data_IF_888200908359
#
_entry.id   IF_888200908359
#
_cell.length_a   1.000
_cell.length_b   1.000
_cell.length_c   1.000
_cell.angle_alpha   90.00
_cell.angle_beta   90.00
_cell.angle_gamma   90.00
#
_symmetry.space_group_name_H-M   'P 1'
#
loop_
_entity.id
_entity.type
_entity.pdbx_description
1 polymer ?
#
# COMPACT_ATOMS: atom_id res chain seq x y z
N UNK A 1 -23.30 -0.93 5.91
CA UNK A 1 -22.79 -2.15 5.21
C UNK A 1 -23.13 -1.69 3.94
N UNK A 2 -22.01 -1.90 2.91
CA UNK A 2 -21.59 -1.98 1.76
C UNK A 2 -22.52 -3.37 0.99
N UNK A 3 -23.58 -3.16 0.22
CA UNK A 3 -24.12 -4.05 -0.53
C UNK A 3 -23.66 -4.19 -2.19
N UNK A 4 -23.23 -5.06 -2.74
CA UNK A 4 -23.03 -5.47 -4.06
C UNK A 4 -24.19 -5.89 -4.77
N UNK A 5 -24.86 -4.85 -5.40
CA UNK A 5 -26.11 -5.27 -6.27
C UNK A 5 -25.77 -6.08 -7.61
N UNK A 6 -26.70 -6.79 -8.08
CA UNK A 6 -26.69 -7.07 -9.82
C UNK A 6 -26.52 -6.32 -10.66
N UNK A 7 -27.59 -5.36 -10.44
CA UNK A 7 -27.16 -3.97 -11.44
C UNK A 7 -25.74 -3.11 -11.58
N UNK A 8 -25.07 -3.54 -10.13
CA UNK A 8 -24.04 -2.74 -10.42
C UNK A 8 -22.91 -3.73 -10.91
N UNK A 9 -23.04 -5.01 -10.84
CA UNK A 9 -22.39 -5.60 -11.51
C UNK A 9 -22.21 -5.73 -13.60
N UNK A 10 -23.75 -5.13 -13.36
CA UNK A 10 -24.72 -5.15 -14.95
C UNK A 10 -23.57 -3.50 -15.71
N UNK A 11 -23.78 -3.18 -15.05
CA UNK A 11 -23.02 -1.44 -15.59
C UNK A 11 -21.37 -1.39 -15.16
N UNK A 12 -21.01 -2.68 -14.41
CA UNK A 12 -19.18 -2.63 -13.79
C UNK A 12 -18.26 -2.31 -14.77
N UNK A 13 -17.29 -1.64 -14.75
CA UNK A 13 -16.28 -1.32 -15.31
C UNK A 13 -15.41 -2.90 -15.53
N UNK A 14 -15.31 -3.53 -16.32
CA UNK A 14 -14.78 -5.48 -16.20
C UNK A 14 -12.82 -5.22 -16.20
N UNK A 15 -12.23 -4.22 -16.67
CA UNK A 15 -11.26 -3.50 -17.05
C UNK A 15 -10.67 -2.90 -17.20
N UNK A 16 -9.33 -2.40 -16.03
CA UNK A 16 -8.21 -1.09 -15.87
C UNK A 16 -7.51 -1.54 -16.93
N UNK A 17 -7.45 -0.33 -18.22
CA UNK A 17 -6.29 0.18 -18.75
C UNK A 17 -4.80 0.12 -18.00
N UNK A 18 -3.95 -0.80 -18.77
CA UNK A 18 -1.97 -1.32 -17.65
C UNK A 18 -1.64 0.20 -17.34
N UNK A 19 -1.74 1.00 -18.37
CA UNK A 19 -1.52 2.57 -18.06
C UNK A 19 -1.99 3.01 -16.74
N UNK A 20 -3.21 2.76 -16.65
CA UNK A 20 -3.89 3.79 -15.46
C UNK A 20 -3.92 2.51 -13.99
N UNK A 21 -3.63 1.38 -14.04
CA UNK A 21 -3.26 0.56 -13.37
C UNK A 21 -2.20 0.54 -12.51
N UNK A 22 -0.67 1.17 -13.79
CA UNK A 22 0.36 1.75 -13.08
C UNK A 22 0.41 2.98 -12.38
N UNK A 23 -0.37 3.36 -12.87
CA UNK A 23 -0.60 5.47 -12.49
C UNK A 23 -1.11 5.07 -10.55
N UNK A 24 -2.33 4.45 -10.96
CA UNK A 24 -2.77 3.99 -9.68
C UNK A 24 -1.95 3.55 -8.70
N UNK A 25 -1.21 2.34 -9.10
CA UNK A 25 -0.78 1.51 -7.93
C UNK A 25 0.35 2.99 -7.22
N UNK A 26 1.57 3.38 -8.40
CA UNK A 26 2.23 4.72 -7.33
C UNK A 26 1.75 5.42 -7.08
N UNK A 27 0.20 5.88 -7.30
CA UNK A 27 -0.27 6.91 -6.58
C UNK A 27 -0.74 6.32 -4.79
N UNK A 28 -1.49 4.98 -5.19
CA UNK A 28 -1.61 4.43 -3.29
C UNK A 28 -0.27 3.72 -3.00
N UNK A 29 0.44 3.39 -3.46
CA UNK A 29 2.09 2.68 -2.94
C UNK A 29 2.65 4.18 -2.13
N UNK A 30 2.19 5.22 -2.67
CA UNK A 30 2.61 7.06 -2.15
C UNK A 30 2.11 7.21 -0.69
N UNK A 31 0.64 6.76 -0.63
CA UNK A 31 -0.23 6.86 0.18
C UNK A 31 -0.26 5.70 1.69
N UNK A 32 0.56 4.53 1.01
CA UNK A 32 0.86 3.91 2.33
C UNK A 32 2.63 3.25 2.46
N UNK A 33 3.36 4.17 2.55
CA UNK A 33 4.58 3.82 2.75
C UNK A 33 4.80 5.15 3.85
N UNK A 34 4.39 4.95 5.34
CA UNK A 34 4.59 6.08 6.83
C UNK A 34 5.67 5.91 6.99
N UNK A 35 6.35 6.60 7.88
CA UNK A 35 7.84 6.69 9.12
C UNK A 35 6.99 5.38 10.21
N UNK A 36 8.19 4.27 10.31
CA UNK A 36 7.67 3.72 11.50
C UNK A 36 7.34 4.75 12.76
N UNK A 37 6.63 4.10 13.83
CA UNK A 37 6.71 4.71 15.35
C UNK A 37 7.62 3.79 15.68
N UNK A 38 9.10 4.89 15.93
CA UNK A 38 9.66 5.11 16.73
C UNK A 38 10.20 6.01 17.52
N UNK A 39 11.01 6.40 18.38
CA UNK A 39 11.26 7.31 18.73
C UNK A 39 12.34 8.34 18.60
N UNK A 40 11.82 9.68 17.84
CA UNK A 40 12.38 10.66 17.18
C UNK A 40 13.82 10.93 17.34
N UNK A 41 14.23 10.38 18.56
CA UNK A 41 15.49 10.76 19.68
C UNK A 41 16.97 10.97 18.18
N UNK A 42 16.90 9.61 17.69
CA UNK A 42 18.38 9.30 16.50
C UNK A 42 18.26 9.69 15.15
N UNK A 43 17.44 10.52 15.09
CA UNK A 43 17.10 10.90 13.03
C UNK A 43 16.52 10.51 12.44
N UNK A 44 16.68 9.37 12.65
CA UNK A 44 16.55 7.71 11.41
C UNK A 44 14.96 7.44 11.29
N UNK A 45 14.31 7.54 10.47
CA UNK A 45 12.81 6.98 10.19
C UNK A 45 13.00 6.03 9.52
N UNK A 46 12.53 4.64 9.67
CA UNK A 46 12.62 3.14 8.96
C UNK A 46 11.33 3.63 8.31
N UNK A 47 11.17 3.61 7.15
CA UNK A 47 9.72 3.70 6.64
C UNK A 47 9.10 2.17 6.42
N UNK A 48 7.77 2.36 6.98
CA UNK A 48 6.82 0.90 7.05
C UNK A 48 5.43 1.13 6.32
N UNK A 49 5.18 -0.07 6.02
CA UNK A 49 3.42 -0.07 5.07
C UNK A 49 2.51 0.09 5.95
N UNK A 50 1.85 0.95 5.68
CA UNK A 50 0.15 0.69 6.38
C UNK A 50 -0.40 0.71 5.72
N UNK A 51 -0.68 -1.36 5.98
CA UNK A 51 -1.50 -2.23 5.29
C UNK A 51 -3.06 -1.52 5.35
N UNK A 52 -3.29 -0.87 6.41
CA UNK A 52 -4.60 -0.32 6.35
C UNK A 52 -5.01 0.64 5.55
N UNK A 53 -4.48 1.65 5.57
CA UNK A 53 -4.61 2.39 4.75
C UNK A 53 -4.08 2.20 2.81
N UNK A 54 -3.31 1.11 3.07
CA UNK A 54 -3.54 0.11 1.56
C UNK A 54 -4.56 -0.42 1.31
N UNK A 55 -5.40 -1.60 2.18
CA UNK A 55 -6.66 -2.04 2.03
C UNK A 55 -7.62 -1.35 1.66
N UNK A 56 -7.90 0.29 2.38
CA UNK A 56 -8.74 1.29 2.07
C UNK A 56 -8.83 1.33 0.60
N UNK A 57 -7.39 1.84 0.43
CA UNK A 57 -7.33 2.59 -1.28
C UNK A 57 -7.54 1.39 -2.38
N UNK A 58 -7.20 0.17 -2.18
CA UNK A 58 -7.62 -0.46 -2.73
C UNK A 58 -9.19 -1.23 -2.95
N UNK A 59 -9.94 -0.88 -1.65
CA UNK A 59 -11.18 -0.90 -1.42
C UNK A 59 -12.23 -0.12 -2.16
N UNK A 60 -11.66 1.26 -1.91
CA UNK A 60 -12.08 2.35 -2.51
C UNK A 60 -12.13 2.37 -4.50
N UNK A 61 -10.68 1.69 -4.71
CA UNK A 61 -10.61 1.08 -6.16
C UNK A 61 -11.71 0.00 -6.73
N UNK A 62 -12.02 -0.57 -5.81
CA UNK A 62 -13.15 -1.79 -6.18
C UNK A 62 -14.69 -1.17 -6.54
N UNK A 63 -14.68 -0.21 -5.29
CA UNK A 63 -16.15 0.24 -5.62
C UNK A 63 -16.31 1.46 -6.35
N UNK A 64 -15.46 2.39 -6.34
CA UNK A 64 -15.70 3.21 -7.38
C UNK A 64 -15.34 3.39 -9.10
N UNK A 65 -14.23 2.26 -9.46
CA UNK A 65 -14.00 2.56 -10.40
C UNK A 65 -14.50 0.88 -11.12
N UNK A 66 -14.58 -0.24 -10.36
CA UNK A 66 -15.80 -1.40 -10.96
C UNK A 66 -17.10 -1.19 -10.68
N UNK A 67 -16.91 -1.20 -9.52
CA UNK A 67 -18.96 -1.20 -9.15
C UNK A 67 -19.39 0.06 -9.54
N UNK A 68 -18.49 1.19 -9.66
CA UNK A 68 -19.46 2.75 -10.05
C UNK A 68 -20.25 3.21 -9.05
N UNK A 69 -20.06 2.50 -7.99
CA UNK A 69 -20.80 2.87 -6.82
C UNK A 69 -21.09 4.55 -6.54
N UNK A 70 -21.36 4.78 -6.28
CA UNK A 70 -21.55 6.29 -5.46
C UNK A 70 -21.47 6.51 -4.23
N UNK A 71 -19.99 6.25 -3.19
CA UNK A 71 -19.83 6.08 -2.28
C UNK A 71 -19.31 7.47 -2.14
N UNK A 72 -19.20 8.61 -2.55
CA UNK A 72 -17.89 9.83 -1.97
C UNK A 72 -19.13 10.44 -0.98
N UNK A 73 -20.37 10.10 -1.18
CA UNK A 73 -21.47 10.65 -0.09
C UNK A 73 -21.92 10.11 1.35
N UNK A 74 -21.38 8.77 0.94
CA UNK A 74 -21.29 7.47 1.84
C UNK A 74 -20.00 7.29 2.52
N UNK A 75 -19.10 7.95 2.19
CA UNK A 75 -17.20 7.38 3.26
C UNK A 75 -17.46 9.25 3.91
N UNK A 76 -17.26 8.53 5.54
CA UNK A 76 -17.03 9.50 6.35
C UNK A 76 -15.81 9.96 6.04
N UNK A 77 -15.60 11.46 5.67
CA UNK A 77 -14.59 12.42 5.79
C UNK A 77 -13.47 12.19 6.71
N UNK A 78 -13.67 11.30 7.53
CA UNK A 78 -13.11 11.60 8.96
C UNK A 78 -11.99 10.48 9.28
N UNK A 79 -12.14 9.54 8.79
CA UNK A 79 -10.84 8.68 9.24
C UNK A 79 -10.59 7.07 7.67
N UNK A 80 -9.16 7.06 7.69
CA UNK A 80 -9.34 5.72 6.49
C UNK A 80 -9.82 4.40 7.49
N UNK A 81 -9.89 4.49 8.82
CA UNK A 81 -10.21 3.37 9.65
C UNK A 81 -12.27 3.11 9.79
N UNK A 82 -12.77 4.28 9.62
CA UNK A 82 -13.80 4.53 9.37
C UNK A 82 -14.96 4.39 8.19
N UNK A 83 -14.14 4.59 6.61
CA UNK A 83 -14.27 4.19 5.18
C UNK A 83 -13.73 2.33 5.04
N UNK A 84 -13.03 2.39 6.06
CA UNK A 84 -12.33 0.72 5.59
C UNK A 84 -13.95 -0.33 6.66
N UNK A 85 -14.55 0.54 7.63
CA UNK A 85 -15.69 -0.21 8.28
C UNK A 85 -16.85 -0.19 7.16
N UNK A 86 -17.23 0.78 7.08
CA UNK A 86 -18.45 1.14 6.31
C UNK A 86 -18.36 0.22 5.04
N UNK A 87 -17.18 0.04 4.30
CA UNK A 87 -16.98 -0.60 2.86
C UNK A 87 -16.76 -2.06 3.47
N UNK A 88 -15.52 -2.42 3.90
CA UNK A 88 -15.28 -3.88 4.04
C UNK A 88 -15.70 -4.49 5.26
N UNK A 89 -16.58 -4.12 6.02
CA UNK A 89 -17.77 -4.76 6.58
C UNK A 89 -19.07 -5.70 5.76
N UNK A 90 -18.66 -5.21 4.46
CA UNK A 90 -19.60 -5.88 3.69
C UNK A 90 -18.79 -7.07 2.62
N UNK A 91 -17.71 -6.97 2.86
CA UNK A 91 -16.87 -7.11 2.04
C UNK A 91 -17.02 -7.88 0.77
N UNK A 92 -17.02 -6.29 0.09
CA UNK A 92 -17.64 -6.36 -1.79
C UNK A 92 -16.88 -7.85 -2.37
N UNK A 93 -15.24 -7.97 -2.04
CA UNK A 93 -14.74 -8.97 -2.85
C UNK A 93 -15.32 -10.33 -3.18
N UNK A 94 -16.16 -10.97 -1.38
CA UNK A 94 -16.45 -12.11 -1.17
C UNK A 94 -17.93 -11.91 -1.90
N UNK A 95 -18.57 -10.73 -1.90
CA UNK A 95 -19.90 -10.78 -2.76
C UNK A 95 -19.92 -11.06 -4.06
N UNK A 96 -19.12 -10.40 -4.74
CA UNK A 96 -18.59 -10.36 -6.01
C UNK A 96 -18.26 -12.10 -6.19
N UNK A 97 -17.83 -12.58 -5.81
CA UNK A 97 -17.19 -14.14 -5.88
C UNK A 97 -18.18 -14.62 -5.86
N UNK A 98 -19.90 -14.49 -5.49
CA UNK A 98 -20.68 -15.54 -5.02
C UNK A 98 -21.93 -14.81 -6.31
N UNK A 99 -21.54 -13.77 -7.14
CA UNK A 99 -22.18 -13.62 -8.20
C UNK A 99 -21.18 -14.29 -9.37
N UNK A 100 -20.64 -15.31 -9.19
CA UNK A 100 -19.86 -16.26 -9.85
C UNK A 100 -20.77 -17.47 -10.45
N UNK A 101 -21.89 -17.72 -9.92
CA UNK A 101 -22.71 -18.76 -10.02
C UNK A 101 -24.27 -18.29 -10.32
N UNK A 102 -24.21 -16.74 -10.90
CA UNK A 102 -25.00 -16.44 -11.45
C UNK A 102 -24.85 -16.40 -12.67
N UNK A 103 -25.50 -17.11 -13.62
CA UNK A 103 -25.13 -17.13 -15.33
C UNK A 103 -25.36 -15.61 -15.97
N UNK A 104 -25.72 -14.89 -15.57
CA UNK A 104 -25.95 -13.50 -16.31
C UNK A 104 -24.70 -12.57 -15.75
N UNK A 105 -24.36 -12.58 -14.17
CA UNK A 105 -23.14 -11.79 -14.11
C UNK A 105 -21.87 -12.65 -14.16
N UNK A 106 -22.17 -14.33 -14.23
CA UNK A 106 -20.75 -14.94 -14.13
C UNK A 106 -19.30 -14.12 -14.52
N UNK A 107 -19.49 -14.12 -16.21
CA UNK A 107 -18.43 -13.60 -16.63
C UNK A 107 -17.76 -12.31 -16.19
N UNK A 108 -18.46 -11.31 -15.69
CA UNK A 108 -18.35 -9.60 -15.57
C UNK A 108 -17.80 -10.06 -13.98
N UNK A 109 -18.26 -10.73 -12.93
CA UNK A 109 -17.82 -11.21 -11.79
C UNK A 109 -16.52 -11.80 -12.11
N UNK A 110 -15.78 -12.70 -12.76
CA UNK A 110 -14.78 -13.03 -13.07
C UNK A 110 -13.11 -12.09 -13.31
N UNK A 111 -14.32 -11.36 -14.29
CA UNK A 111 -13.19 -10.23 -14.83
C UNK A 111 -12.89 -9.31 -13.85
N UNK A 112 -14.25 -8.74 -13.81
CA UNK A 112 -13.77 -7.78 -12.21
C UNK A 112 -12.85 -8.26 -11.43
N UNK A 113 -12.48 -9.62 -10.43
CA UNK A 113 -12.05 -9.99 -9.97
C UNK A 113 -10.45 -10.33 -10.31
N UNK A 114 -10.70 -10.80 -11.32
CA UNK A 114 -9.01 -11.58 -12.00
C UNK A 114 -8.08 -9.91 -12.51
N UNK A 115 -8.49 -8.97 -12.93
CA UNK A 115 -8.16 -7.36 -13.44
C UNK A 115 -8.12 -6.67 -11.85
N UNK A 116 -9.07 -6.62 -10.91
CA UNK A 116 -8.80 -6.24 -9.48
C UNK A 116 -7.64 -6.76 -8.74
N UNK A 117 -7.62 -8.19 -8.87
CA UNK A 117 -6.02 -9.42 -8.20
C UNK A 117 -4.57 -8.57 -8.98
N UNK A 118 -4.87 -8.30 -10.04
CA UNK A 118 -3.81 -7.93 -10.79
C UNK A 118 -3.20 -6.33 -10.68
N UNK A 119 -4.30 -5.57 -10.51
CA UNK A 119 -4.30 -4.15 -9.84
C UNK A 119 -3.60 -4.30 -8.07
N UNK A 120 -4.18 -5.04 -7.59
CA UNK A 120 -3.42 -5.15 -5.89
C UNK A 120 -2.29 -5.91 -5.93
N UNK A 121 -1.58 -6.41 -6.65
CA UNK A 121 -0.18 -7.14 -7.38
C UNK A 121 0.42 -6.23 -7.40
N UNK A 122 0.35 -5.34 -8.49
CA UNK A 122 0.78 -3.94 -9.29
C UNK A 122 1.24 -2.61 -7.62
N UNK A 123 -0.23 -2.75 -6.72
CA UNK A 123 0.30 -1.88 -5.93
C UNK A 123 0.93 -2.36 -4.54
N UNK A 124 1.27 -3.87 -4.19
CA UNK A 124 1.68 -4.44 -3.48
C UNK A 124 3.44 -4.25 -3.99
N UNK A 125 3.28 -4.36 -5.52
CA UNK A 125 4.98 -4.08 -6.20
C UNK A 125 5.67 -2.92 -5.94
N UNK A 126 4.98 -1.91 -6.31
CA UNK A 126 5.07 -0.83 -5.83
C UNK A 126 5.50 -0.28 -4.21
N UNK A 127 4.37 -0.64 -3.68
CA UNK A 127 4.60 0.17 -1.82
C UNK A 127 6.07 -1.30 -1.71
N UNK A 128 6.50 -2.18 -1.94
CA UNK A 128 7.59 -3.04 -2.20
C UNK A 128 8.99 -2.19 -2.52
N UNK A 129 8.84 -1.85 -3.97
CA UNK A 129 9.60 -0.84 -4.36
C UNK A 129 10.04 0.51 -3.35
N UNK A 130 9.30 1.10 -3.19
CA UNK A 130 9.32 2.42 -2.33
C UNK A 130 10.27 2.28 -1.02
N UNK A 131 9.55 0.54 -0.25
CA UNK A 131 10.14 0.56 1.12
C UNK A 131 11.50 0.34 0.93
N UNK A 132 12.06 -0.50 -0.16
CA UNK A 132 13.41 -0.71 -0.42
C UNK A 132 13.91 0.34 -0.88
N UNK A 133 13.58 1.56 -1.49
CA UNK A 133 14.11 2.73 -1.93
C UNK A 133 14.26 3.12 -0.96
N UNK A 134 13.58 3.46 0.12
CA UNK A 134 13.78 4.28 1.64
C UNK A 134 14.48 3.94 2.49
N UNK A 135 14.45 2.85 2.25
CA UNK A 135 15.11 1.63 3.44
C UNK A 135 16.61 1.11 2.98
N UNK A 136 16.72 2.09 1.77
CA UNK A 136 18.00 1.40 0.98
C UNK A 136 19.47 1.83 2.14
N UNK A 137 20.10 1.02 2.71
CA UNK A 137 21.20 1.82 3.88
C UNK A 137 22.66 2.38 2.95
N UNK A 138 22.83 2.11 1.70
CA UNK A 138 23.31 3.13 0.84
C UNK A 138 22.85 4.60 0.36
N UNK A 139 21.43 4.41 0.28
CA UNK A 139 20.59 5.92 0.29
C UNK A 139 20.18 6.63 1.57
N UNK A 140 20.18 6.20 2.69
CA UNK A 140 20.23 6.48 4.18
C UNK A 140 22.03 7.25 4.41
N UNK A 141 22.94 6.66 3.97
CA UNK A 141 24.53 6.77 4.65
C UNK A 141 24.42 8.00 3.22
N UNK A 142 23.96 8.12 2.43
CA UNK A 142 24.35 9.37 1.34
C UNK A 142 23.63 10.50 2.14
N UNK A 143 22.29 9.99 2.33
CA UNK A 143 21.43 11.16 2.81
C UNK A 143 21.98 12.05 4.19
N UNK A 144 22.74 10.97 4.57
CA UNK A 144 23.21 11.08 6.44
C UNK A 144 24.78 12.08 5.63
N UNK A 145 25.57 11.68 5.25
CA UNK A 145 26.68 12.19 4.27
C UNK A 145 26.22 13.84 4.30
N UNK A 146 25.39 14.32 3.21
CA UNK A 146 24.83 15.13 2.37
C UNK A 146 24.28 15.84 3.74
N UNK A 147 23.78 15.79 4.63
CA UNK A 147 23.08 16.45 6.24
C UNK A 147 24.82 16.80 7.01
N UNK A 148 25.41 16.11 6.74
CA UNK A 148 26.79 16.38 7.90
C UNK A 148 27.54 17.22 6.96
N UNK A 149 27.62 17.20 5.81
CA UNK A 149 28.41 18.48 4.27
C UNK A 149 27.98 19.65 5.13
N UNK A 150 26.36 19.46 5.21
CA UNK A 150 25.48 20.80 5.51
C UNK A 150 26.03 21.52 6.88
N UNK A 151 25.81 20.56 7.88
CA UNK A 151 26.46 20.51 9.57
C UNK A 151 28.27 20.49 9.79
N UNK A 152 28.60 21.18 10.16
CA UNK A 152 29.97 21.20 10.54
C UNK A 152 30.99 20.14 11.16
N UNK A 153 29.55 18.77 11.67
CA UNK A 153 30.37 18.51 12.98
C UNK A 153 30.64 16.61 12.17
N UNK A 154 31.47 16.84 11.24
CA UNK A 154 31.43 14.96 10.72
C UNK A 154 32.02 13.88 11.88
N UNK A 155 32.70 14.06 12.91
CA UNK A 155 32.79 13.40 13.62
C UNK A 155 32.03 12.71 14.43
N UNK A 156 30.76 13.20 15.07
CA UNK A 156 30.12 12.23 15.94
C UNK A 156 28.99 11.63 14.57
N UNK A 157 29.30 11.66 13.57
CA UNK A 157 28.11 10.92 12.53
C UNK A 157 29.06 9.88 11.98
N UNK A 158 30.23 9.97 11.91
CA UNK A 158 31.04 8.96 11.40
C UNK A 158 31.09 7.83 12.98
N UNK A 159 31.18 8.57 13.91
CA UNK A 159 30.81 7.52 15.17
C UNK A 159 29.81 6.98 15.08
N UNK A 160 28.26 6.86 14.70
CA UNK A 160 26.98 6.72 14.51
C UNK A 160 27.04 5.60 13.71
N UNK A 161 27.27 6.16 12.19
CA UNK A 161 27.65 5.06 10.72
C UNK A 161 28.54 3.78 11.11
N UNK A 162 29.34 3.95 12.52
CA UNK A 162 30.45 2.32 12.06
C UNK A 162 29.38 1.89 13.41
N UNK A 163 28.45 2.43 14.41
CA UNK A 163 27.77 1.68 15.24
C UNK A 163 26.70 1.06 14.34
N UNK A 164 25.78 1.69 13.67
CA UNK A 164 24.56 1.01 12.93
C UNK A 164 25.29 0.01 11.88
N UNK A 165 26.56 0.30 10.79
CA UNK A 165 26.60 -1.18 10.12
C UNK A 165 27.27 -2.25 10.85
N UNK A 166 28.06 -2.17 12.46
CA UNK A 166 27.82 -3.49 13.17
C UNK A 166 26.67 -4.16 13.34
N UNK A 167 26.08 -3.63 13.78
CA UNK A 167 24.18 -3.87 14.25
C UNK A 167 23.97 -4.64 13.30
N UNK A 168 23.89 -3.97 11.89
CA UNK A 168 22.84 -4.79 10.65
C UNK A 168 23.91 -6.01 10.55
N UNK A 169 25.58 -6.02 10.18
CA UNK A 169 25.89 -7.09 10.09
C UNK A 169 26.00 -8.30 11.11
N UNK A 170 25.55 -7.65 12.63
CA UNK A 170 25.36 -9.03 13.24
C UNK A 170 24.06 -9.63 14.02
N UNK A 171 22.71 -9.08 12.78
CA UNK A 171 21.72 -9.24 12.35
C UNK A 171 21.55 -10.42 11.35
N UNK A 172 22.59 -10.24 10.00
CA UNK A 172 22.65 -10.94 9.26
C UNK A 172 23.55 -11.80 10.07
N UNK A 173 24.53 -12.25 10.35
CA UNK A 173 25.14 -13.14 10.91
C UNK A 173 24.24 -14.37 11.65
N UNK A 174 23.46 -13.37 12.36
CA UNK A 174 22.13 -14.59 13.44
C UNK A 174 21.28 -15.09 12.50
N UNK A 175 21.04 -14.73 11.30
CA UNK A 175 19.69 -15.22 10.34
C UNK A 175 20.32 -16.07 9.24
N UNK A 176 21.52 -15.82 8.85
CA UNK A 176 22.61 -17.63 8.35
C UNK A 176 22.74 -18.45 9.13
N UNK A 177 22.65 -18.58 10.48
CA UNK A 177 22.65 -19.23 11.76
C UNK A 177 21.37 -20.16 12.00
N UNK A 178 20.52 -19.53 11.14
CA UNK A 178 19.07 -20.21 12.06
C UNK A 178 18.62 -20.48 10.38
#
# INVERSE_FOLDING_TARGET
MFEVTKDMLKNANTYMPVEMKIILSKQIANMCVVDAPTDKENGFSVKVEDSMMKNVQCLLVLVDYYLKADVKDKISENNAFEIHNDIACGNPVNQIERFKFDPETKRIAFDILSDYRELKKAVNTEVMNLLTLYNDPYVKISKLLLSLLENTNLREAMEKIAQESKDVKKVVEKVDET
#
